data_IF_090020257881
#
_entry.id   IF_090020257881
#
_cell.length_a   1.000
_cell.length_b   1.000
_cell.length_c   1.000
_cell.angle_alpha   90.00
_cell.angle_beta   90.00
_cell.angle_gamma   90.00
#
_symmetry.space_group_name_H-M   'P 1'
#
loop_
_entity.id
_entity.type
_entity.pdbx_description
1 polymer ?
#
# COMPACT_ATOMS: atom_id res chain seq x y z
N UNK A 1 0.12 -38.00 -74.68
CA UNK A 1 0.16 -38.26 -73.01
C UNK A 1 1.06 -36.82 -72.46
N UNK A 2 0.12 -35.96 -72.17
CA UNK A 2 0.88 -34.68 -71.67
C UNK A 2 1.14 -35.15 -69.63
N UNK A 3 2.31 -34.35 -69.16
CA UNK A 3 2.54 -34.89 -67.76
C UNK A 3 2.30 -33.47 -67.08
N UNK A 4 1.36 -33.61 -66.56
CA UNK A 4 1.08 -32.58 -65.71
C UNK A 4 1.82 -32.46 -64.51
N UNK A 5 2.51 -31.04 -64.14
CA UNK A 5 3.70 -30.77 -64.00
C UNK A 5 2.85 -30.01 -61.87
N UNK A 6 2.54 -30.85 -61.11
CA UNK A 6 1.95 -30.16 -59.85
C UNK A 6 2.83 -29.16 -59.50
N UNK A 7 2.77 -27.68 -59.11
CA UNK A 7 3.23 -26.91 -58.71
C UNK A 7 2.59 -26.37 -57.02
N UNK A 8 3.62 -27.13 -56.47
CA UNK A 8 3.21 -27.06 -54.52
C UNK A 8 3.78 -25.74 -54.70
N UNK A 9 3.54 -24.53 -54.35
CA UNK A 9 3.50 -23.31 -53.60
C UNK A 9 3.55 -23.21 -52.05
N UNK A 10 4.45 -23.10 -51.44
CA UNK A 10 4.97 -23.30 -50.14
C UNK A 10 4.39 -21.84 -49.79
N UNK A 11 3.62 -21.28 -48.70
CA UNK A 11 3.35 -19.90 -48.62
C UNK A 11 3.92 -20.13 -46.75
N UNK A 12 4.85 -19.33 -46.70
CA UNK A 12 5.62 -19.19 -45.48
C UNK A 12 5.01 -18.40 -45.33
N UNK A 13 4.19 -18.52 -44.18
CA UNK A 13 3.67 -17.44 -43.16
C UNK A 13 4.63 -16.66 -42.14
N UNK A 14 4.93 -15.88 -42.58
CA UNK A 14 5.95 -14.79 -41.52
C UNK A 14 4.99 -14.43 -40.27
N UNK A 15 4.80 -14.85 -39.34
CA UNK A 15 4.11 -14.32 -38.59
C UNK A 15 4.93 -13.66 -37.39
N UNK A 16 4.83 -12.03 -38.06
CA UNK A 16 5.42 -10.78 -37.42
C UNK A 16 4.55 -10.96 -35.65
N UNK A 17 5.07 -11.94 -35.05
CA UNK A 17 5.13 -11.32 -33.22
C UNK A 17 5.39 -9.93 -33.36
N UNK A 18 4.45 -9.09 -32.92
CA UNK A 18 4.28 -7.96 -32.28
C UNK A 18 4.66 -8.13 -30.67
N UNK A 19 6.27 -7.85 -30.50
CA UNK A 19 6.88 -7.50 -29.53
C UNK A 19 6.05 -6.28 -29.02
N UNK A 20 4.87 -6.03 -28.45
CA UNK A 20 4.58 -4.77 -27.59
C UNK A 20 5.76 -4.68 -26.23
N UNK A 21 6.60 -3.70 -26.58
CA UNK A 21 7.40 -3.42 -25.66
C UNK A 21 6.81 -2.94 -24.68
N UNK A 22 6.30 -3.36 -23.22
CA UNK A 22 5.77 -2.35 -22.15
C UNK A 22 6.97 -1.53 -22.15
N UNK A 23 6.60 -0.37 -22.06
CA UNK A 23 7.14 1.16 -21.52
C UNK A 23 7.54 0.52 -20.50
N UNK A 24 9.03 0.34 -19.74
CA UNK A 24 9.34 0.73 -18.36
C UNK A 24 8.77 2.07 -18.03
N UNK A 25 7.49 1.99 -16.94
CA UNK A 25 7.31 3.03 -16.53
C UNK A 25 8.54 3.56 -15.06
N UNK A 26 9.58 4.18 -15.60
CA UNK A 26 10.34 4.78 -14.32
C UNK A 26 9.19 5.86 -13.46
N UNK A 27 9.63 6.22 -12.57
CA UNK A 27 9.26 6.77 -11.73
C UNK A 27 9.92 8.26 -12.22
N UNK A 28 8.83 9.29 -12.79
CA UNK A 28 9.28 10.64 -13.12
C UNK A 28 10.11 11.24 -12.29
N UNK A 29 11.34 11.87 -13.19
CA UNK A 29 11.97 12.80 -12.01
C UNK A 29 11.39 13.49 -10.95
N UNK A 30 9.92 14.47 -11.96
CA UNK A 30 9.56 14.91 -10.53
C UNK A 30 9.59 13.96 -9.05
N UNK A 31 9.06 12.79 -9.23
CA UNK A 31 8.85 11.93 -8.08
C UNK A 31 10.15 12.08 -7.79
N UNK A 32 11.39 12.19 -8.14
CA UNK A 32 12.87 12.48 -7.55
C UNK A 32 12.85 13.66 -6.80
N UNK A 33 12.34 14.40 -7.08
CA UNK A 33 12.42 16.03 -7.16
C UNK A 33 11.84 16.38 -5.46
N UNK A 34 9.98 15.81 -5.32
CA UNK A 34 9.55 15.89 -4.26
C UNK A 34 9.89 15.20 -3.16
N UNK A 35 10.94 14.34 -3.45
CA UNK A 35 11.80 13.17 -2.39
C UNK A 35 11.82 13.81 -1.16
N UNK A 36 12.44 15.18 -1.36
CA UNK A 36 13.30 16.16 -0.55
C UNK A 36 11.91 17.03 0.33
N UNK A 37 10.56 16.67 0.26
CA UNK A 37 9.63 17.01 1.06
C UNK A 37 8.67 16.34 1.75
N UNK A 38 9.46 15.09 2.22
CA UNK A 38 8.89 13.73 3.02
C UNK A 38 8.34 14.32 4.51
N UNK A 39 7.34 13.85 4.81
CA UNK A 39 7.24 13.87 6.14
C UNK A 39 8.59 13.12 7.00
N UNK A 40 9.12 13.41 7.77
CA UNK A 40 10.22 13.21 8.93
C UNK A 40 9.66 11.97 9.57
N UNK A 41 10.30 11.16 9.80
CA UNK A 41 10.11 10.09 10.69
C UNK A 41 10.20 10.89 12.11
N UNK A 42 8.84 10.85 12.91
CA UNK A 42 8.44 11.12 14.11
C UNK A 42 8.78 10.39 15.43
N UNK A 43 8.87 8.89 14.97
CA UNK A 43 8.97 7.80 15.44
C UNK A 43 9.55 6.52 14.56
N UNK A 44 10.61 5.86 15.85
CA UNK A 44 11.54 5.09 15.24
C UNK A 44 11.31 3.71 15.86
N UNK A 45 10.75 2.34 15.46
CA UNK A 45 11.20 1.31 16.07
C UNK A 45 11.83 0.23 15.41
N UNK A 46 12.45 -0.81 16.19
CA UNK A 46 13.17 -1.63 15.72
C UNK A 46 13.56 -2.95 16.50
N UNK A 47 13.83 -4.35 15.80
CA UNK A 47 14.27 -4.80 16.42
C UNK A 47 14.83 -5.86 15.80
N UNK A 48 15.37 -6.73 16.26
CA UNK A 48 15.68 -8.38 16.09
C UNK A 48 17.55 -7.69 14.96
N UNK A 49 18.14 -8.88 14.11
CA UNK A 49 19.32 -8.68 13.27
C UNK A 49 19.29 -9.48 12.26
N UNK A 50 19.97 -8.82 10.89
CA UNK A 50 20.30 -10.11 9.96
C UNK A 50 19.15 -10.34 9.44
N UNK A 51 18.60 -11.38 9.21
CA UNK A 51 17.21 -11.91 8.22
C UNK A 51 15.85 -11.85 9.40
N UNK A 52 15.88 -11.39 11.04
CA UNK A 52 15.08 -11.50 11.93
C UNK A 52 14.98 -9.79 11.88
N UNK A 53 15.69 -8.96 11.47
CA UNK A 53 15.50 -7.70 11.32
C UNK A 53 14.30 -6.92 11.49
N UNK A 54 13.70 -5.94 11.95
CA UNK A 54 12.29 -5.16 11.16
C UNK A 54 12.66 -3.87 11.67
N UNK A 55 12.51 -2.92 10.77
CA UNK A 55 12.65 -1.14 11.43
C UNK A 55 11.41 -0.75 10.28
N UNK A 56 10.72 -0.03 11.18
CA UNK A 56 9.44 1.08 10.65
C UNK A 56 9.62 2.46 11.48
N UNK A 57 9.57 3.69 10.86
CA UNK A 57 9.23 4.63 11.06
C UNK A 57 7.61 5.24 11.14
N UNK A 58 7.41 6.14 12.15
CA UNK A 58 6.00 6.35 11.88
C UNK A 58 6.28 8.13 11.97
N UNK A 59 5.30 8.97 11.14
CA UNK A 59 5.14 10.27 10.65
C UNK A 59 4.45 10.79 11.88
N UNK A 60 4.59 12.41 12.39
CA UNK A 60 3.43 12.65 13.06
C UNK A 60 2.20 12.70 12.73
N UNK A 61 1.42 12.50 12.01
CA UNK A 61 0.53 12.42 11.26
C UNK A 61 -0.21 10.77 10.96
N UNK A 62 1.01 9.58 11.00
CA UNK A 62 0.46 8.85 11.34
C UNK A 62 0.41 7.70 9.99
N UNK A 63 1.50 8.25 8.97
CA UNK A 63 2.46 6.84 7.92
C UNK A 63 3.14 6.30 8.21
N UNK A 64 3.51 5.32 7.78
CA UNK A 64 4.79 5.12 7.91
C UNK A 64 5.66 4.59 6.71
N UNK A 65 6.27 6.62 6.32
CA UNK A 65 7.53 6.42 5.61
C UNK A 65 8.46 5.35 5.04
N UNK A 66 8.67 4.53 5.81
CA UNK A 66 9.72 4.13 5.94
C UNK A 66 10.12 2.36 6.67
N UNK A 67 9.94 1.35 5.78
CA UNK A 67 10.20 -0.38 6.52
C UNK A 67 11.19 -0.78 5.71
N UNK A 68 12.29 -1.07 6.74
CA UNK A 68 13.36 -1.83 6.56
C UNK A 68 13.44 -3.53 7.11
N UNK A 69 13.33 -4.48 6.06
CA UNK A 69 13.40 -5.65 6.36
C UNK A 69 13.42 -6.45 5.26
N UNK A 70 14.43 -7.85 5.30
CA UNK A 70 15.74 -7.81 6.44
C UNK A 70 16.43 -6.74 7.05
N UNK A 71 17.22 -6.72 7.26
CA UNK A 71 18.52 -5.27 7.76
C UNK A 71 18.63 -5.27 6.19
N UNK A 72 19.35 -3.92 6.24
CA UNK A 72 19.86 -3.41 5.16
C UNK A 72 18.76 -3.61 3.35
N UNK A 73 17.41 -4.06 3.54
CA UNK A 73 16.30 -3.83 2.69
C UNK A 73 15.36 -3.28 2.74
N UNK A 74 15.18 -2.37 2.06
CA UNK A 74 13.84 -0.92 1.90
C UNK A 74 12.85 -1.62 0.72
N UNK A 75 11.60 -1.84 2.08
CA UNK A 75 10.56 -1.99 1.12
C UNK A 75 9.43 -0.97 1.16
N UNK A 76 9.89 0.26 2.16
CA UNK A 76 8.59 1.22 1.81
C UNK A 76 9.92 2.84 2.41
N UNK A 77 10.50 3.39 1.50
CA UNK A 77 11.37 4.14 1.66
C UNK A 77 12.06 5.54 0.74
N UNK A 78 12.06 4.98 -0.80
CA UNK A 78 12.14 5.47 -1.85
C UNK A 78 11.76 6.81 -1.92
N UNK A 79 10.54 6.69 -1.80
CA UNK A 79 9.26 7.97 -2.15
C UNK A 79 8.18 8.24 -1.07
N UNK A 80 8.68 7.66 -0.01
CA UNK A 80 7.92 7.26 1.29
C UNK A 80 6.14 7.66 0.78
N UNK A 81 5.73 6.58 -0.33
CA UNK A 81 4.24 7.11 -0.88
C UNK A 81 3.49 5.79 -0.18
N UNK A 82 2.81 5.95 1.63
CA UNK A 82 2.23 5.19 2.26
C UNK A 82 1.54 5.90 3.43
N UNK A 83 0.10 5.80 3.73
CA UNK A 83 -0.82 6.34 4.53
C UNK A 83 -2.11 5.87 4.38
N UNK A 84 -3.02 6.45 4.47
CA UNK A 84 -4.61 6.49 4.62
C UNK A 84 -5.59 6.65 4.31
N UNK A 85 -6.47 6.53 4.25
CA UNK A 85 -7.84 6.97 3.33
C UNK A 85 -8.75 6.78 4.41
N UNK A 86 -10.21 7.95 4.01
CA UNK A 86 -11.08 7.74 4.34
C UNK A 86 -12.39 8.48 3.60
N UNK A 87 -13.31 7.94 3.53
CA UNK A 87 -14.67 8.37 2.66
C UNK A 87 -15.34 8.20 3.50
N UNK A 88 -16.11 9.44 4.22
CA UNK A 88 -17.35 9.22 4.46
C UNK A 88 -18.93 9.25 3.49
N UNK A 89 -19.81 8.00 3.64
CA UNK A 89 -20.33 7.86 2.39
C UNK A 89 -21.36 8.73 2.00
N UNK A 90 -22.03 9.50 2.83
CA UNK A 90 -22.67 10.47 2.44
C UNK A 90 -23.40 11.33 3.68
N UNK A 91 -22.96 12.35 3.01
CA UNK A 91 -22.03 13.31 1.42
C UNK A 91 -21.03 12.54 0.78
N UNK A 92 -20.39 12.30 0.12
CA UNK A 92 -19.17 11.34 0.00
C UNK A 92 -18.41 12.52 0.09
N UNK A 93 -16.95 12.36 1.00
CA UNK A 93 -16.44 13.46 0.98
C UNK A 93 -15.00 12.60 1.52
N UNK A 94 -13.94 12.97 0.59
CA UNK A 94 -12.68 11.77 1.04
C UNK A 94 -12.02 12.69 1.81
N UNK A 95 -11.11 12.17 2.88
CA UNK A 95 -10.13 12.30 3.86
C UNK A 95 -8.82 11.72 3.05
N UNK A 96 -7.59 12.00 3.27
CA UNK A 96 -6.58 11.16 3.03
C UNK A 96 -5.12 12.10 3.88
N UNK A 97 -4.02 11.29 3.77
CA UNK A 97 -2.81 11.43 4.24
C UNK A 97 -1.96 10.08 3.72
N UNK A 98 -1.45 10.49 2.49
CA UNK A 98 -0.34 9.57 1.70
C UNK A 98 0.49 9.73 1.69
N UNK A 99 1.56 10.28 2.81
CA UNK A 99 3.09 10.82 2.70
C UNK A 99 2.90 11.79 1.64
N UNK A 100 3.92 11.91 0.88
CA UNK A 100 4.40 12.33 -0.24
C UNK A 100 3.24 12.90 -1.19
N UNK A 101 2.30 11.81 -1.38
CA UNK A 101 1.19 12.52 -1.93
C UNK A 101 0.31 13.49 -1.85
N UNK A 102 1.08 13.48 -0.42
CA UNK A 102 0.15 14.56 0.26
C UNK A 102 -1.33 14.67 1.44
N UNK A 103 -1.45 15.58 2.05
CA UNK A 103 -3.00 15.57 2.89
C UNK A 103 -4.24 16.24 1.98
N UNK A 104 -5.01 15.51 2.06
CA UNK A 104 -6.56 16.27 1.57
C UNK A 104 -6.54 17.73 1.80
N UNK A 105 -6.05 18.36 3.30
CA UNK A 105 -7.01 19.24 3.79
C UNK A 105 -7.66 19.15 4.39
N UNK A 106 -8.13 18.05 4.79
CA UNK A 106 -9.68 17.60 5.52
C UNK A 106 -8.98 17.20 7.05
N UNK A 107 -8.13 17.06 7.35
CA UNK A 107 -7.94 16.42 8.77
C UNK A 107 -7.53 17.86 9.38
N UNK A 108 -7.61 17.42 10.92
CA UNK A 108 -7.14 18.53 11.97
C UNK A 108 -5.88 18.24 12.38
N UNK A 109 -5.43 18.69 13.07
CA UNK A 109 -3.84 18.31 13.62
C UNK A 109 -3.63 17.13 14.41
N UNK A 110 -2.66 16.70 14.19
CA UNK A 110 -2.60 15.41 14.43
C UNK A 110 -2.36 15.07 16.16
N UNK A 111 -2.46 14.79 16.99
CA UNK A 111 -2.09 14.77 18.28
C UNK A 111 -1.33 12.71 18.76
N UNK A 112 -0.43 13.24 19.38
CA UNK A 112 0.04 11.53 20.33
C UNK A 112 -0.75 11.75 21.13
N UNK A 113 -1.51 10.31 21.50
CA UNK A 113 -2.29 9.80 22.68
C UNK A 113 -1.33 9.49 23.63
N UNK A 114 -0.06 8.68 22.89
CA UNK A 114 0.58 7.32 24.10
C UNK A 114 1.97 7.08 23.19
N UNK A 115 2.71 7.31 23.97
CA UNK A 115 4.42 6.45 23.02
C UNK A 115 4.97 5.49 24.04
N UNK A 116 5.27 4.59 23.93
CA UNK A 116 6.16 3.29 24.13
C UNK A 116 8.03 3.07 23.57
N UNK A 117 8.18 2.22 24.47
CA UNK A 117 9.79 1.46 23.49
C UNK A 117 9.43 0.85 22.35
N UNK A 118 8.30 0.13 22.31
CA UNK A 118 7.54 -0.15 20.86
C UNK A 118 6.30 0.11 20.40
N UNK A 119 5.67 1.29 20.87
CA UNK A 119 4.54 1.36 20.34
C UNK A 119 3.90 3.31 20.16
N UNK A 120 3.81 3.30 19.44
CA UNK A 120 3.11 5.10 19.11
C UNK A 120 1.19 5.20 18.66
N UNK A 121 0.71 5.75 19.86
CA UNK A 121 -0.56 5.66 19.05
C UNK A 121 -0.94 7.63 18.61
N UNK A 122 -1.55 7.62 17.47
CA UNK A 122 -1.55 9.35 16.99
C UNK A 122 -3.29 8.98 16.68
N UNK A 123 -3.84 10.09 16.97
CA UNK A 123 -5.12 10.48 16.77
C UNK A 123 -5.11 11.65 15.86
N UNK A 124 -6.08 11.94 14.89
CA UNK A 124 -6.61 12.80 14.25
C UNK A 124 -8.13 12.56 13.97
N UNK A 125 -8.88 14.13 14.14
CA UNK A 125 -10.08 14.01 13.30
C UNK A 125 -10.16 15.12 12.64
N UNK A 126 -11.65 14.74 11.74
CA UNK A 126 -11.71 15.46 10.41
C UNK A 126 -11.64 16.59 10.52
N UNK A 127 -11.68 17.70 9.25
CA UNK A 127 -11.86 19.02 9.79
C UNK A 127 -13.56 19.87 10.11
N UNK A 128 -14.38 18.73 9.64
CA UNK A 128 -15.55 18.81 9.97
C UNK A 128 -16.31 18.31 11.32
N UNK A 129 -15.07 17.40 11.57
CA UNK A 129 -15.15 17.39 13.15
C UNK A 129 -16.25 15.74 13.61
N UNK A 130 -16.25 15.38 11.57
CA UNK A 130 -17.60 14.13 11.97
C UNK A 130 -16.44 12.70 12.56
N UNK A 131 -15.09 12.64 11.90
CA UNK A 131 -14.68 11.87 12.16
C UNK A 131 -13.42 11.91 12.97
N UNK A 132 -13.11 10.77 13.96
CA UNK A 132 -11.57 10.57 14.28
C UNK A 132 -11.26 9.53 14.19
N UNK A 133 -10.09 9.70 13.41
CA UNK A 133 -9.06 8.37 13.80
C UNK A 133 -8.17 8.33 14.25
N UNK A 134 -8.22 7.03 15.35
CA UNK A 134 -6.91 6.58 16.15
C UNK A 134 -6.30 5.38 15.59
N UNK A 135 -5.03 5.63 15.25
CA UNK A 135 -4.07 4.61 14.99
C UNK A 135 -3.22 4.23 15.73
N UNK A 136 -3.26 2.91 16.18
CA UNK A 136 -1.58 2.61 16.65
C UNK A 136 -1.06 1.85 16.07
N UNK A 137 0.28 1.76 16.12
CA UNK A 137 1.27 0.93 15.63
C UNK A 137 2.33 0.34 16.84
N UNK A 138 2.61 -0.79 16.29
CA UNK A 138 3.05 -1.58 17.62
C UNK A 138 4.21 -2.75 16.86
N UNK A 139 5.24 -2.57 17.25
CA UNK A 139 6.70 -3.53 16.68
C UNK A 139 6.16 -4.64 17.58
N UNK A 140 6.41 -5.64 17.20
CA UNK A 140 6.10 -7.16 17.10
C UNK A 140 7.12 -7.90 16.75
N UNK A 141 8.22 -8.19 17.67
CA UNK A 141 9.42 -8.91 17.57
C UNK A 141 9.26 -10.34 17.56
N UNK A 142 8.53 -10.58 17.86
CA UNK A 142 8.35 -12.28 17.82
C UNK A 142 8.41 -12.63 16.24
N UNK A 143 7.69 -11.91 15.64
CA UNK A 143 7.23 -11.85 14.11
C UNK A 143 7.75 -10.67 13.98
N UNK A 144 9.05 -10.91 13.17
CA UNK A 144 9.28 -9.23 12.28
C UNK A 144 8.21 -8.09 11.56
N UNK A 145 7.45 -7.64 12.35
CA UNK A 145 6.27 -6.44 11.63
C UNK A 145 5.78 -6.01 12.62
N UNK A 146 5.14 -4.69 11.91
CA UNK A 146 4.22 -3.80 12.50
C UNK A 146 2.72 -3.79 12.64
N UNK A 147 2.27 -4.18 13.91
CA UNK A 147 0.74 -4.03 13.50
C UNK A 147 0.52 -2.59 13.74
N UNK A 148 -0.75 -2.32 12.93
CA UNK A 148 -1.67 -1.10 12.89
C UNK A 148 -2.64 -1.30 13.35
N UNK A 149 -3.50 -0.38 14.13
CA UNK A 149 -4.55 -0.96 14.78
C UNK A 149 -5.41 0.65 14.40
N UNK A 150 -6.79 0.83 12.90
CA UNK A 150 -6.98 1.63 12.80
C UNK A 150 -8.66 1.99 13.79
N UNK A 151 -8.70 2.67 14.85
CA UNK A 151 -10.15 2.62 15.55
C UNK A 151 -10.78 4.33 14.66
N UNK A 152 -11.67 4.02 14.37
CA UNK A 152 -12.88 5.07 13.58
C UNK A 152 -13.74 5.25 14.53
N UNK A 153 -13.81 6.64 15.02
CA UNK A 153 -15.20 7.29 15.88
C UNK A 153 -15.80 7.93 14.90
N UNK A 154 -17.15 7.84 15.00
CA UNK A 154 -18.48 8.54 13.90
C UNK A 154 -18.56 9.69 15.80
N UNK A 155 -18.40 11.05 15.55
CA UNK A 155 -18.86 11.83 16.58
C UNK A 155 -19.98 12.14 16.62
N UNK A 156 -20.55 11.98 15.61
CA UNK A 156 -22.21 12.63 15.34
C UNK A 156 -23.30 11.66 15.88
N UNK A 157 -24.73 12.49 16.10
CA UNK A 157 -25.44 11.75 16.42
C UNK A 157 -26.30 10.74 15.48
N UNK A 158 -26.01 10.28 14.52
CA UNK A 158 -26.58 9.72 13.56
C UNK A 158 -25.80 8.47 13.41
N UNK A 159 -26.26 7.28 13.01
CA UNK A 159 -25.43 6.58 12.03
C UNK A 159 -24.85 6.64 10.43
N UNK A 160 -23.48 6.65 10.83
CA UNK A 160 -22.96 6.63 9.43
C UNK A 160 -21.83 5.34 8.73
N UNK A 161 -22.10 5.78 7.31
CA UNK A 161 -21.02 4.84 6.44
C UNK A 161 -20.13 5.51 6.04
N UNK A 162 -18.93 4.72 6.53
CA UNK A 162 -17.09 4.82 6.00
C UNK A 162 -16.80 3.94 5.35
N UNK A 163 -16.00 4.40 4.36
CA UNK A 163 -14.56 3.58 3.90
C UNK A 163 -13.66 3.96 4.43
N UNK A 164 -12.71 2.67 4.86
CA UNK A 164 -10.88 3.04 5.63
C UNK A 164 -10.50 2.29 4.66
N UNK A 165 -8.97 2.87 4.46
CA UNK A 165 -8.14 2.33 3.53
C UNK A 165 -7.08 2.65 4.22
N UNK A 166 -5.97 1.70 4.01
CA UNK A 166 -4.79 1.94 3.99
C UNK A 166 -3.83 1.30 2.82
N UNK A 167 -2.97 2.22 2.31
CA UNK A 167 -2.16 1.94 1.19
C UNK A 167 -0.73 2.20 1.68
N UNK A 168 0.00 1.35 0.56
CA UNK A 168 1.52 1.34 0.46
C UNK A 168 1.70 1.40 -0.82
N UNK A 169 2.51 1.97 -1.63
CA UNK A 169 3.77 2.08 -2.81
C UNK A 169 4.96 1.27 -2.03
N UNK A 170 4.95 0.05 -3.02
CA UNK A 170 5.99 -0.71 -2.36
C UNK A 170 6.76 -1.33 -2.97
N UNK A 171 8.36 -0.52 -2.73
CA UNK A 171 9.55 -0.54 -3.45
C UNK A 171 10.11 -1.62 -3.15
N UNK A 172 9.54 -2.37 -3.04
CA UNK A 172 10.66 -3.82 -2.65
C UNK A 172 12.08 -3.90 -3.07
N UNK A 173 13.24 -3.54 -1.24
CA UNK A 173 14.58 -3.82 -1.97
C UNK A 173 15.00 -2.90 -2.99
N UNK A 174 15.04 -1.73 -3.54
CA UNK A 174 14.78 -0.70 -4.01
C UNK A 174 16.28 -0.29 -4.00
N UNK A 175 16.40 -0.30 -2.76
CA UNK A 175 17.80 0.66 -2.24
C UNK A 175 19.09 -0.10 -2.65
N UNK A 176 18.76 -1.81 -2.96
CA UNK A 176 19.87 -2.71 -3.37
C UNK A 176 19.49 -3.00 -4.97
N UNK A 177 18.19 -2.50 -5.32
CA UNK A 177 18.39 -3.08 -6.76
C UNK A 177 18.01 -2.16 -7.88
N UNK A 178 17.85 -0.84 -7.46
CA UNK A 178 17.77 0.29 -8.14
C UNK A 178 16.68 0.14 -9.28
N UNK A 179 15.42 -0.63 -8.90
CA UNK A 179 14.23 -1.38 -9.62
C UNK A 179 13.10 -1.20 -8.45
N UNK A 180 11.99 0.10 -9.04
CA UNK A 180 10.69 -0.08 -8.30
C UNK A 180 9.83 -0.69 -8.86
N UNK A 181 10.03 -1.88 -9.98
CA UNK A 181 8.57 -2.60 -10.47
C UNK A 181 8.62 -3.44 -9.11
N UNK A 182 8.04 -4.19 -9.07
CA UNK A 182 7.60 -4.96 -8.14
C UNK A 182 6.27 -6.69 -8.73
N UNK A 183 6.16 -7.68 -8.68
CA UNK A 183 5.04 -7.97 -8.61
C UNK A 183 4.08 -8.27 -7.52
N UNK A 184 2.78 -7.85 -7.88
CA UNK A 184 1.89 -7.70 -6.51
C UNK A 184 0.75 -8.57 -6.98
N UNK A 185 0.41 -8.68 -5.88
CA UNK A 185 -0.76 -9.74 -5.54
C UNK A 185 -1.62 -9.30 -4.61
N UNK A 186 -3.14 -9.48 -5.00
CA UNK A 186 -4.45 -9.94 -3.80
C UNK A 186 -4.97 -10.75 -3.25
N UNK A 187 -5.42 -10.53 -2.60
CA UNK A 187 -6.23 -11.92 -1.57
C UNK A 187 -7.10 -11.46 -0.96
N UNK A 188 -7.96 -12.58 -0.38
CA UNK A 188 -9.19 -12.25 0.47
C UNK A 188 -8.44 -11.58 2.51
N UNK A 189 -7.49 -12.31 2.26
CA UNK A 189 -6.45 -11.67 3.52
C UNK A 189 -5.63 -10.72 3.63
N UNK A 190 -5.41 -10.61 1.98
CA UNK A 190 -4.39 -9.27 2.32
C UNK A 190 -3.97 -8.62 0.74
N UNK A 191 -3.16 -8.06 0.51
CA UNK A 191 -2.58 -7.55 -0.61
C UNK A 191 -0.66 -7.53 -0.15
N UNK A 192 -0.04 -8.21 -1.06
CA UNK A 192 1.42 -7.98 -1.24
C UNK A 192 2.28 -7.68 -2.38
N UNK A 193 2.84 -6.88 -2.31
CA UNK A 193 4.45 -6.90 -3.07
C UNK A 193 6.14 -7.09 -3.00
N UNK A 194 6.40 -8.07 -4.13
CA UNK A 194 7.70 -8.51 -3.55
C UNK A 194 8.88 -7.94 -4.80
N UNK A 195 9.90 -7.36 -5.07
CA UNK A 195 10.91 -7.64 -5.97
C UNK A 195 10.30 -8.79 -7.16
N UNK A 196 10.51 -7.49 -8.33
CA UNK A 196 10.36 -8.40 -9.34
C UNK A 196 11.64 -8.83 -10.49
N UNK A 197 11.93 -10.13 -10.87
CA UNK A 197 13.32 -10.00 -11.15
C UNK A 197 12.80 -9.68 -13.21
N UNK A 198 13.91 -8.75 -13.01
CA UNK A 198 13.78 -7.71 -14.62
C UNK A 198 15.02 -8.33 -15.41
N UNK A 199 15.09 -8.34 -16.79
CA UNK A 199 16.01 -8.98 -17.18
C UNK A 199 17.46 -9.19 -16.99
N UNK A 200 17.95 -8.61 -15.98
CA UNK A 200 19.36 -8.45 -15.40
C UNK A 200 19.36 -9.55 -14.13
N UNK A 201 18.54 -10.64 -13.75
CA UNK A 201 18.60 -11.79 -12.74
C UNK A 201 19.03 -10.78 -11.20
N UNK A 202 18.14 -9.74 -11.06
CA UNK A 202 18.46 -9.32 -9.83
C UNK A 202 16.93 -9.57 -8.75
N UNK A 203 16.31 -10.40 -8.80
CA UNK A 203 15.70 -10.76 -8.28
C UNK A 203 16.05 -11.07 -7.12
N UNK A 204 15.43 -10.16 -5.44
CA UNK A 204 16.27 -10.11 -4.46
C UNK A 204 15.36 -11.55 -3.58
N UNK A 205 13.96 -11.64 -3.51
CA UNK A 205 12.91 -12.65 -3.90
C UNK A 205 12.68 -11.80 -2.29
N UNK A 206 12.81 -10.57 -2.19
CA UNK A 206 12.14 -9.90 -0.95
C UNK A 206 11.38 -8.95 -1.19
N UNK A 207 10.36 -8.81 0.01
CA UNK A 207 9.01 -7.85 -0.62
C UNK A 207 8.34 -7.51 1.61
N UNK A 208 6.92 -6.91 0.96
CA UNK A 208 6.39 -6.49 2.31
C UNK A 208 4.63 -7.25 1.75
N UNK A 209 4.22 -7.63 2.50
CA UNK A 209 2.64 -8.21 3.30
C UNK A 209 2.04 -7.27 3.79
N UNK A 210 1.17 -6.71 3.45
CA UNK A 210 -0.22 -6.25 4.25
C UNK A 210 -1.32 -6.91 4.41
N UNK A 211 -1.16 -7.19 5.22
CA UNK A 211 -2.11 -8.61 5.69
C UNK A 211 -3.27 -8.26 6.80
N UNK A 212 -4.69 -8.05 6.16
CA UNK A 212 -6.14 -7.94 7.36
C UNK A 212 -6.04 -8.71 8.40
N UNK A 213 -5.69 -8.47 9.81
CA UNK A 213 -5.66 -9.25 10.95
C UNK A 213 -7.04 -9.19 11.82
N UNK A 214 -8.01 -8.53 10.98
CA UNK A 214 -9.06 -8.25 12.19
C UNK A 214 -9.95 -9.19 11.88
N UNK A 215 -11.09 -9.75 12.66
CA UNK A 215 -12.10 -10.32 12.98
C UNK A 215 -13.01 -9.26 12.42
N UNK A 216 -14.20 -9.30 12.23
CA UNK A 216 -15.20 -8.21 11.06
C UNK A 216 -15.82 -7.72 12.29
N UNK A 217 -15.48 -6.68 13.06
CA UNK A 217 -15.52 -5.62 13.90
C UNK A 217 -16.06 -4.29 12.75
N UNK A 218 -14.93 -4.26 11.27
CA UNK A 218 -14.92 -3.56 10.58
C UNK A 218 -14.80 -4.61 9.25
N UNK A 219 -16.17 -4.13 8.44
CA UNK A 219 -16.45 -4.94 7.55
C UNK A 219 -14.91 -4.87 5.86
N UNK A 220 -14.38 -5.83 6.32
CA UNK A 220 -13.31 -5.70 5.42
C UNK A 220 -13.72 -6.78 3.88
N UNK A 221 -13.17 -5.27 3.05
CA UNK A 221 -13.70 -5.80 1.61
C UNK A 221 -12.78 -6.84 1.21
N UNK A 222 -11.75 -6.42 0.80
CA UNK A 222 -10.69 -7.13 0.33
C UNK A 222 -9.35 -6.06 0.57
N UNK A 223 -7.89 -7.08 0.07
CA UNK A 223 -6.87 -6.16 -0.63
C UNK A 223 -7.16 -6.37 -1.67
N UNK A 224 -6.32 -5.48 -2.13
CA UNK A 224 -5.99 -4.44 -3.46
C UNK A 224 -4.61 -4.72 -3.99
N UNK A 225 -4.09 -5.32 -5.42
CA UNK A 225 -2.93 -5.16 -6.18
C UNK A 225 -3.43 -4.00 -7.11
N UNK A 226 -2.61 -2.82 -7.37
CA UNK A 226 -2.75 -2.13 -8.18
C UNK A 226 -1.80 -1.50 -9.23
N UNK A 227 -2.18 -1.53 -10.97
CA UNK A 227 -0.98 -1.37 -11.49
C UNK A 227 -0.48 0.24 -11.61
N UNK A 228 -0.99 0.86 -10.66
CA UNK A 228 -0.25 2.34 -10.32
C UNK A 228 0.21 1.99 -9.11
N UNK A 229 1.31 3.17 -8.79
CA UNK A 229 1.83 3.90 -7.43
C UNK A 229 0.60 5.04 -7.01
N UNK A 230 0.17 5.10 -7.77
CA UNK A 230 -1.43 6.14 -7.38
C UNK A 230 -1.56 6.37 -6.00
N UNK A 231 -1.78 6.19 -5.27
CA UNK A 231 -3.09 6.28 -3.68
C UNK A 231 -4.48 6.32 -4.73
N UNK A 232 -5.27 6.09 -3.91
CA UNK A 232 -6.38 5.40 -4.45
C UNK A 232 -7.16 6.82 -3.64
N UNK A 233 -8.26 7.06 -4.18
CA UNK A 233 -9.61 7.72 -3.56
C UNK A 233 -10.41 6.87 -2.88
N UNK A 234 -10.35 7.29 -1.93
CA UNK A 234 -10.97 6.44 -0.39
C UNK A 234 -12.34 6.32 -0.74
N UNK A 235 -13.03 7.38 -1.66
CA UNK A 235 -14.24 7.16 -2.05
C UNK A 235 -15.07 6.24 -3.42
N UNK A 236 -13.42 6.01 -3.59
CA UNK A 236 -14.02 5.20 -4.60
C UNK A 236 -12.82 3.86 -5.04
N UNK A 237 -13.38 2.87 -4.73
CA UNK A 237 -12.96 1.44 -4.72
C UNK A 237 -13.10 0.39 -5.98
N UNK A 238 -13.70 0.97 -6.83
CA UNK A 238 -14.49 0.41 -8.11
C UNK A 238 -13.21 0.52 -8.98
N UNK A 239 -12.88 -0.92 -9.17
CA UNK A 239 -11.91 -0.98 -10.22
C UNK A 239 -10.47 -1.73 -10.15
N UNK A 240 -10.27 -2.17 -9.50
CA UNK A 240 -8.99 -2.14 -8.99
C UNK A 240 -9.15 -3.89 -8.91
N UNK A 241 -7.85 -4.47 -9.49
CA UNK A 241 -7.63 -6.01 -9.93
C UNK A 241 -7.25 -6.94 -8.55
N UNK A 242 -8.34 -6.89 -7.90
CA UNK A 242 -8.21 -7.98 -6.87
C UNK A 242 -8.05 -9.43 -7.00
N UNK A 243 -7.39 -10.29 -6.59
CA UNK A 243 -6.90 -11.93 -6.59
C UNK A 243 -5.80 -11.86 -7.86
N UNK A 244 -5.57 -10.72 -8.96
CA UNK A 244 -4.97 -11.13 -9.79
C UNK A 244 -3.19 -10.86 -9.50
N UNK A 245 -2.75 -11.56 -10.01
CA UNK A 245 -1.22 -11.27 -9.98
C UNK A 245 -0.45 -10.45 -11.19
N UNK A 246 -0.10 -9.00 -10.75
CA UNK A 246 0.61 -8.30 -11.37
C UNK A 246 2.00 -8.04 -11.63
N UNK A 247 2.58 -8.59 -12.89
CA UNK A 247 3.99 -8.65 -12.61
C UNK A 247 4.77 -7.82 -13.51
N UNK A 248 5.91 -7.35 -12.61
CA UNK A 248 6.83 -6.03 -13.42
C UNK A 248 6.10 -4.74 -13.49
N UNK A 249 5.29 -4.33 -12.43
CA UNK A 249 4.69 -2.88 -12.31
C UNK A 249 4.99 -2.45 -11.21
N UNK A 250 5.28 -1.02 -11.90
CA UNK A 250 5.66 0.09 -10.48
C UNK A 250 4.29 0.03 -9.98
N UNK A 251 3.78 -0.20 -8.90
CA UNK A 251 2.37 -0.27 -8.25
C UNK A 251 2.31 -0.41 -7.01
N UNK A 252 0.81 -0.34 -6.58
CA UNK A 252 1.07 -0.23 -5.30
C UNK A 252 0.27 -1.62 -4.42
N UNK A 253 -0.05 -1.71 -3.28
CA UNK A 253 -1.09 -2.23 -2.77
C UNK A 253 -1.69 -1.40 -1.48
N UNK A 254 -2.83 -2.28 -1.49
CA UNK A 254 -4.06 -1.51 -0.53
C UNK A 254 -5.47 -2.88 0.55
N UNK A 255 -5.69 -1.85 1.08
CA UNK A 255 -6.76 -2.91 2.20
C UNK A 255 -7.78 -1.87 2.21
N UNK A 256 -8.91 -2.41 1.84
CA UNK A 256 -10.16 -1.73 2.56
C UNK A 256 -10.98 -2.07 3.06
N UNK A 257 -11.94 -1.06 3.66
CA UNK A 257 -13.39 -1.61 4.70
C UNK A 257 -14.20 -0.65 4.67
N UNK A 258 -15.03 -1.46 4.76
CA UNK A 258 -16.58 -0.99 5.12
C UNK A 258 -17.27 -0.67 6.26
N UNK A 259 -18.02 0.16 6.90
CA UNK A 259 -18.44 -0.56 7.72
C UNK A 259 -19.97 0.83 8.07
N UNK A 260 -20.77 0.37 8.68
CA UNK A 260 -21.67 1.51 9.59
C UNK A 260 -21.32 1.18 10.59
N UNK A 261 -21.07 2.73 11.60
CA UNK A 261 -20.50 3.56 12.26
C UNK A 261 -22.28 3.56 13.06
N UNK A 262 -22.29 3.30 14.29
CA UNK A 262 -23.63 4.20 15.10
C UNK A 262 -22.85 4.98 15.33
N UNK A 263 -24.24 6.14 16.20
CA UNK A 263 -24.23 7.58 16.42
C UNK A 263 -22.71 6.93 17.82
N UNK A 264 -21.78 8.20 18.15
CA UNK A 264 -21.05 7.91 19.39
C UNK A 264 -20.31 6.88 19.44
N UNK A 265 -20.36 5.62 18.57
CA UNK A 265 -19.30 4.74 18.69
C UNK A 265 -18.19 4.77 17.64
N UNK A 266 -17.75 3.98 17.80
CA UNK A 266 -16.18 3.29 17.57
C UNK A 266 -16.31 1.69 16.52
N UNK A 267 -15.20 1.92 15.80
CA UNK A 267 -15.57 0.40 14.98
C UNK A 267 -13.45 0.68 14.73
N UNK A 268 -13.16 -1.11 14.64
CA UNK A 268 -11.45 -1.13 14.39
C UNK A 268 -11.24 -1.92 13.17
N UNK A 269 -10.48 -1.47 12.60
CA UNK A 269 -10.26 -2.16 11.29
C UNK A 269 -8.34 -2.60 12.03
N UNK A 270 -8.11 -3.74 12.07
CA UNK A 270 -6.77 -4.10 12.61
C UNK A 270 -5.85 -5.14 11.64
N UNK A 271 -4.29 -4.31 11.09
CA UNK A 271 -3.48 -5.13 9.95
C UNK A 271 -2.28 -5.44 10.25
N UNK A 272 -1.05 -5.74 9.40
CA UNK A 272 -0.09 -5.78 9.88
C UNK A 272 0.64 -5.70 8.54
N UNK A 273 2.04 -5.34 8.77
CA UNK A 273 2.91 -5.35 7.74
C UNK A 273 4.22 -6.21 8.09
N UNK A 274 3.96 -7.18 7.02
CA UNK A 274 5.22 -8.09 7.56
C UNK A 274 6.36 -8.26 6.39
N UNK A 275 7.90 -8.77 6.55
CA UNK A 275 8.57 -9.14 5.79
C UNK A 275 8.22 -10.14 5.04
N UNK A 276 8.96 -10.22 3.83
CA UNK A 276 8.44 -11.61 2.87
C UNK A 276 9.86 -12.39 2.40
#
# INVERSE_FOLDING_TARGET
>A
MLSKTTLIVIVLLLAFGSLTAQSQQTKSGQDQANATNTAPCAFDFSSGANNTYFRFCVSATGNIPEIETPQGRAQVSFDRHEGYGLCNESPAVAYYDYGQFGDSGNWGTATVVSQTAQSVKIARTTADGIWTLTQTFTLIPATPSVKVVMALKNNTAAPRVAYLVRYADIDADWNNTGVDQNNLTATTGGAFAWNASIPFGLNSGFGLALENLGQPQFGYLQGFARTTYQPPNPCDFAGDSSGSVLTSVDGSVALAYVQSIGARKTKTATMIYRGM
#
